data_IF_921477302758
#
_entry.id   IF_921477302758
#
_cell.length_a   1.000
_cell.length_b   1.000
_cell.length_c   1.000
_cell.angle_alpha   90.00
_cell.angle_beta   90.00
_cell.angle_gamma   90.00
#
_symmetry.space_group_name_H-M   'P 1'
#
loop_
_entity.id
_entity.type
_entity.pdbx_description
1 polymer ?
#
# COMPACT_ATOMS: atom_id res chain seq x y z
N UNK A 1 -19.87 41.28 26.84
CA UNK A 1 -20.85 41.53 26.22
C UNK A 1 -21.22 39.90 25.37
N UNK A 2 -21.43 38.88 25.50
CA UNK A 2 -21.47 37.83 25.35
C UNK A 2 -22.49 36.85 25.74
N UNK A 3 -23.34 37.79 26.77
CA UNK A 3 -24.08 36.58 27.43
C UNK A 3 -25.63 37.10 27.43
N UNK A 4 -25.91 37.65 25.78
CA UNK A 4 -26.95 37.82 25.33
C UNK A 4 -27.37 37.47 24.19
N UNK A 5 -26.48 36.09 23.67
CA UNK A 5 -27.35 35.41 22.95
C UNK A 5 -26.17 34.00 22.99
N UNK A 6 -27.57 33.24 23.37
CA UNK A 6 -27.47 31.61 23.41
C UNK A 6 -26.70 30.69 22.03
N UNK A 7 -25.90 31.35 21.66
CA UNK A 7 -25.12 30.55 20.39
C UNK A 7 -24.31 29.18 20.97
N UNK A 8 -25.48 28.01 20.64
CA UNK A 8 -25.13 26.59 20.87
C UNK A 8 -24.20 26.48 19.73
N UNK A 9 -22.78 25.89 19.95
CA UNK A 9 -21.64 25.91 19.16
C UNK A 9 -22.26 24.09 18.55
N UNK A 10 -21.92 23.35 17.90
CA UNK A 10 -22.13 22.33 17.49
C UNK A 10 -21.30 21.07 18.96
N UNK A 11 -21.66 20.44 19.48
CA UNK A 11 -21.06 19.61 20.21
C UNK A 11 -20.83 20.00 21.60
N UNK A 12 -21.92 21.22 22.12
CA UNK A 12 -22.29 21.78 23.72
C UNK A 12 -23.50 21.42 23.68
N UNK A 13 -24.54 20.26 23.69
CA UNK A 13 -25.64 19.64 24.32
C UNK A 13 -25.62 18.69 25.41
N UNK A 14 -25.71 18.91 26.29
CA UNK A 14 -25.98 18.38 28.04
C UNK A 14 -26.46 17.30 28.05
N UNK A 15 -26.81 17.13 27.23
CA UNK A 15 -27.41 15.44 27.35
C UNK A 15 -26.95 14.09 26.39
N UNK A 16 -25.76 14.33 25.70
CA UNK A 16 -24.70 13.46 25.41
C UNK A 16 -23.53 13.45 26.30
N UNK A 17 -23.30 12.11 27.20
CA UNK A 17 -21.97 11.75 27.72
C UNK A 17 -21.39 11.76 26.81
N UNK A 18 -20.03 12.10 26.24
CA UNK A 18 -18.99 11.47 25.57
C UNK A 18 -18.68 10.42 25.83
N UNK A 19 -18.80 9.42 25.31
CA UNK A 19 -17.88 7.89 25.90
C UNK A 19 -16.70 7.76 25.45
N UNK A 20 -15.54 8.65 25.85
CA UNK A 20 -14.17 8.04 25.73
C UNK A 20 -14.12 6.91 25.48
N UNK A 21 -14.20 6.26 24.38
CA UNK A 21 -13.24 4.44 24.55
C UNK A 21 -12.17 4.60 24.70
N UNK A 22 -11.55 4.02 25.98
CA UNK A 22 -10.55 3.58 26.29
C UNK A 22 -9.89 2.37 25.28
N UNK A 23 -8.57 3.07 25.12
CA UNK A 23 -8.20 1.18 24.48
C UNK A 23 -8.64 -0.25 24.48
N UNK A 24 -8.83 -0.55 26.07
CA UNK A 24 -9.56 -1.65 26.37
C UNK A 24 -11.33 -1.63 25.66
N UNK A 25 -11.79 -0.49 25.53
CA UNK A 25 -13.38 -0.74 24.92
C UNK A 25 -13.25 -0.54 23.58
N UNK A 26 -12.24 -0.46 22.83
CA UNK A 26 -11.62 -0.87 21.31
C UNK A 26 -11.46 -2.82 21.03
N UNK A 27 -10.40 -2.85 22.32
CA UNK A 27 -9.80 -4.19 22.18
C UNK A 27 -11.13 -5.23 22.41
N UNK A 28 -12.36 -4.94 23.10
CA UNK A 28 -13.27 -5.64 23.74
C UNK A 28 -13.85 -5.68 22.47
N UNK A 29 -13.98 -4.57 21.64
CA UNK A 29 -15.19 -4.06 20.60
C UNK A 29 -14.06 -5.65 19.04
N UNK A 30 -12.85 -5.43 19.09
CA UNK A 30 -12.39 -6.03 18.03
C UNK A 30 -12.11 -7.89 18.29
N UNK A 31 -12.38 -8.07 19.56
CA UNK A 31 -12.79 -9.23 19.61
C UNK A 31 -13.70 -10.16 19.95
N UNK A 32 -15.20 -9.26 19.61
CA UNK A 32 -16.41 -9.20 19.56
C UNK A 32 -16.58 -9.59 17.79
N UNK A 33 -15.37 -8.85 17.33
CA UNK A 33 -15.76 -9.19 15.26
C UNK A 33 -14.90 -10.29 14.85
N UNK A 34 -14.19 -11.06 15.57
CA UNK A 34 -13.93 -12.33 15.46
C UNK A 34 -12.08 -11.69 14.96
N UNK A 35 -11.52 -10.76 14.68
CA UNK A 35 -10.36 -10.11 15.04
C UNK A 35 -9.62 -10.90 15.94
N UNK A 36 -8.13 -11.59 15.01
CA UNK A 36 -6.81 -11.88 15.87
C UNK A 36 -6.95 -11.00 17.23
N UNK A 37 -6.17 -11.90 18.55
CA UNK A 37 -5.64 -10.93 19.74
C UNK A 37 -4.18 -10.31 18.80
N UNK A 38 -4.18 -8.86 19.52
CA UNK A 38 -3.45 -8.36 18.65
C UNK A 38 -1.82 -9.00 18.95
N UNK A 39 -1.24 -9.90 19.96
CA UNK A 39 -0.16 -10.68 20.53
C UNK A 39 -0.32 -12.03 19.60
N UNK A 40 -1.36 -11.77 18.21
CA UNK A 40 -0.93 -13.43 17.99
C UNK A 40 -0.90 -13.07 16.31
N UNK A 41 -0.35 -11.94 15.47
CA UNK A 41 -0.14 -12.21 14.32
C UNK A 41 0.68 -12.86 13.43
N UNK A 42 0.35 -13.91 13.08
CA UNK A 42 1.63 -14.67 12.05
C UNK A 42 2.53 -14.40 11.37
N UNK A 43 2.13 -13.29 10.62
CA UNK A 43 3.09 -12.31 9.90
C UNK A 43 4.08 -11.26 10.33
N UNK A 44 3.38 -10.82 11.58
CA UNK A 44 4.21 -10.03 12.14
C UNK A 44 5.71 -10.67 13.07
N UNK A 45 5.06 -11.96 13.53
CA UNK A 45 5.80 -13.35 14.25
C UNK A 45 7.09 -13.59 13.30
N UNK A 46 6.80 -13.94 11.98
CA UNK A 46 7.27 -14.54 11.09
C UNK A 46 8.51 -13.00 10.70
N UNK A 47 7.87 -11.62 10.60
CA UNK A 47 9.09 -10.46 10.16
C UNK A 47 10.06 -10.38 11.25
N UNK A 48 9.96 -10.49 12.61
CA UNK A 48 10.35 -9.93 13.46
C UNK A 48 11.53 -11.61 13.40
N UNK A 49 11.33 -13.05 13.76
CA UNK A 49 12.18 -14.01 13.12
C UNK A 49 13.04 -13.53 12.31
N UNK A 50 12.53 -13.19 10.60
CA UNK A 50 13.36 -13.25 9.92
C UNK A 50 14.24 -11.61 9.79
N UNK A 51 13.94 -10.84 10.93
CA UNK A 51 14.89 -9.89 10.99
C UNK A 51 15.41 -10.22 12.33
N UNK A 52 15.79 -11.22 12.62
CA UNK A 52 16.34 -11.52 13.86
C UNK A 52 16.44 -11.61 15.14
N UNK A 53 15.06 -11.19 15.37
CA UNK A 53 14.10 -11.07 16.45
C UNK A 53 14.04 -9.79 17.36
N UNK A 54 13.24 -9.41 17.55
CA UNK A 54 13.00 -8.27 18.05
C UNK A 54 13.80 -7.27 18.77
N UNK A 55 14.97 -8.10 19.45
CA UNK A 55 16.17 -7.45 20.17
C UNK A 55 17.13 -7.08 19.23
N UNK A 56 17.04 -7.42 17.96
CA UNK A 56 17.79 -6.58 16.84
C UNK A 56 17.32 -5.81 16.47
N UNK A 57 16.20 -5.27 16.27
CA UNK A 57 15.31 -4.55 15.46
C UNK A 57 15.02 -3.07 16.24
N UNK A 58 15.99 -2.18 15.98
CA UNK A 58 16.35 -0.92 16.21
C UNK A 58 15.34 0.47 15.90
N UNK A 59 14.70 0.31 14.32
CA UNK A 59 13.85 1.43 14.34
C UNK A 59 12.87 0.29 12.97
N UNK A 60 11.49 0.92 12.93
CA UNK A 60 10.57 -0.02 12.45
C UNK A 60 9.78 1.69 11.47
N UNK A 61 9.79 1.83 10.30
CA UNK A 61 8.76 2.78 9.06
C UNK A 61 8.86 2.10 7.72
N UNK A 62 7.81 2.63 7.04
CA UNK A 62 7.27 1.97 6.16
C UNK A 62 7.62 3.55 4.67
N UNK A 63 7.28 3.17 3.83
CA UNK A 63 7.33 4.16 2.30
C UNK A 63 5.97 3.02 1.99
N UNK A 64 5.74 3.45 0.66
CA UNK A 64 4.44 3.28 -0.05
C UNK A 64 4.20 1.56 -0.24
N UNK A 65 5.33 0.89 -0.30
CA UNK A 65 5.08 -0.42 -0.69
C UNK A 65 6.51 -1.24 -0.24
N UNK A 66 7.21 -0.50 0.91
CA UNK A 66 7.98 -1.22 1.77
C UNK A 66 8.24 -1.03 3.39
N UNK A 67 8.24 -2.38 3.62
CA UNK A 67 8.82 -1.95 5.43
C UNK A 67 10.18 -1.92 5.83
N UNK A 68 10.53 -0.51 5.99
CA UNK A 68 11.91 -0.47 6.27
C UNK A 68 12.84 -0.44 7.51
N UNK A 69 13.33 -1.23 7.61
CA UNK A 69 13.77 -1.76 9.09
C UNK A 69 15.09 -1.12 9.09
N UNK A 70 15.50 -0.75 10.17
CA UNK A 70 16.84 -0.63 11.03
C UNK A 70 17.37 -1.91 11.95
N UNK A 71 18.43 -2.42 11.47
CA UNK A 71 18.75 -3.73 12.84
C UNK A 71 20.24 -3.48 13.18
N UNK A 72 19.97 -4.12 14.22
CA UNK A 72 21.53 -3.74 15.14
C UNK A 72 22.73 -4.65 14.56
N UNK A 73 22.29 -6.37 13.84
CA UNK A 73 23.41 -6.98 13.59
C UNK A 73 22.31 -8.00 12.14
N UNK A 74 23.14 -7.00 10.60
CA UNK A 74 22.11 -7.55 9.62
C UNK A 74 22.75 -9.07 9.09
N UNK A 75 23.56 -10.19 10.08
CA UNK A 75 24.24 -10.67 10.02
C UNK A 75 22.90 -12.21 10.56
N UNK A 76 22.18 -11.68 11.17
CA UNK A 76 20.81 -11.90 11.98
C UNK A 76 19.71 -11.93 10.69
N UNK A 77 19.67 -11.63 9.76
CA UNK A 77 18.72 -11.00 8.62
C UNK A 77 19.01 -12.67 8.01
N UNK A 78 17.26 -13.66 8.18
CA UNK A 78 17.26 -14.72 7.80
C UNK A 78 15.93 -13.95 6.18
N UNK A 79 16.40 -14.03 4.94
CA UNK A 79 15.60 -13.49 3.62
C UNK A 79 14.81 -14.37 3.56
N UNK A 80 14.72 -16.06 3.94
CA UNK A 80 14.24 -16.52 3.50
C UNK A 80 12.59 -16.66 4.43
N UNK A 81 12.88 -16.69 5.49
CA UNK A 81 11.88 -16.08 6.57
C UNK A 81 11.13 -14.95 6.37
N UNK A 82 11.46 -14.24 5.74
CA UNK A 82 10.83 -12.61 5.43
C UNK A 82 10.19 -12.92 4.54
N UNK A 83 10.79 -13.81 3.03
CA UNK A 83 10.04 -13.94 1.88
C UNK A 83 8.80 -14.79 2.36
N UNK A 84 8.73 -16.13 3.15
CA UNK A 84 7.98 -16.90 3.83
C UNK A 84 6.54 -15.99 4.32
N UNK A 85 7.06 -14.61 4.84
CA UNK A 85 5.96 -13.67 5.72
C UNK A 85 5.24 -13.50 4.53
N UNK A 86 5.25 -13.22 3.46
CA UNK A 86 4.37 -12.85 2.17
C UNK A 86 5.29 -11.51 1.61
N UNK A 87 6.54 -11.70 1.56
CA UNK A 87 7.05 -10.09 1.05
C UNK A 87 7.75 -10.94 -0.47
N UNK A 88 7.46 -10.06 -1.28
CA UNK A 88 8.09 -9.69 -2.93
C UNK A 88 9.25 -9.81 -2.93
N UNK A 89 10.42 -8.80 -1.79
CA UNK A 89 11.29 -9.23 -1.91
C UNK A 89 11.91 -8.85 -0.73
N UNK A 90 13.62 -9.16 -0.62
CA UNK A 90 13.55 -8.65 0.41
C UNK A 90 15.41 -7.78 0.16
N UNK A 91 15.76 -6.28 0.28
CA UNK A 91 16.90 -5.45 -0.05
C UNK A 91 17.30 -5.20 1.70
N UNK A 92 19.08 -5.81 1.38
CA UNK A 92 19.91 -5.29 2.86
C UNK A 92 21.01 -4.97 1.87
N UNK A 93 20.50 -3.57 2.92
CA UNK A 93 22.11 -2.52 2.92
C UNK A 93 22.85 -1.97 4.14
N UNK A 94 24.22 -2.60 4.28
CA UNK A 94 24.13 -2.92 5.88
C UNK A 94 23.67 -3.21 6.62
N UNK A 95 22.77 -2.30 7.79
CA UNK A 95 22.32 -2.42 8.89
C UNK A 95 21.01 -2.10 8.27
N UNK A 96 20.48 -1.05 7.24
CA UNK A 96 19.23 -1.42 6.72
C UNK A 96 18.58 -2.33 5.90
N UNK A 97 17.59 -3.19 6.19
CA UNK A 97 16.32 -4.10 6.03
C UNK A 97 15.00 -3.37 5.14
N UNK A 98 15.20 -3.43 3.44
CA UNK A 98 13.71 -3.21 3.36
C UNK A 98 12.66 -4.52 2.82
N UNK A 99 11.95 -4.73 3.41
CA UNK A 99 11.14 -5.64 3.49
C UNK A 99 9.47 -5.19 2.34
N UNK A 100 9.84 -5.71 1.07
CA UNK A 100 8.67 -5.70 0.03
C UNK A 100 7.58 -6.08 0.18
N UNK A 101 6.21 -5.36 0.59
CA UNK A 101 4.53 -6.19 1.03
C UNK A 101 4.11 -5.72 -0.01
N UNK A 102 3.99 -4.44 -1.13
CA UNK A 102 3.69 -3.80 -1.89
C UNK A 102 2.47 -2.67 -0.76
N UNK A 103 1.20 -2.79 -1.25
CA UNK A 103 0.32 -1.55 -0.98
C UNK A 103 -0.53 -1.86 0.64
N UNK A 104 -0.04 -3.62 1.02
CA UNK A 104 -0.30 -3.92 2.29
C UNK A 104 0.52 -3.31 3.87
N UNK A 105 1.69 -2.97 3.05
CA UNK A 105 2.63 -2.35 4.06
C UNK A 105 2.30 -1.62 5.19
N UNK A 106 1.24 -0.68 5.12
CA UNK A 106 1.08 -0.08 6.48
C UNK A 106 0.45 -0.48 7.14
N UNK A 107 -0.53 -2.02 6.57
CA UNK A 107 -1.44 -2.51 7.51
C UNK A 107 -0.50 -3.49 8.29
N UNK A 108 1.18 -3.98 7.50
CA UNK A 108 1.72 -4.54 8.61
C UNK A 108 2.63 -3.74 9.38
N UNK A 109 2.75 -2.75 9.39
CA UNK A 109 3.81 -2.21 9.41
C UNK A 109 2.78 -2.12 11.36
N UNK A 110 1.74 -1.27 11.02
CA UNK A 110 0.63 -1.20 12.60
C UNK A 110 0.50 -2.53 13.10
N UNK A 111 0.28 -3.41 12.59
CA UNK A 111 0.49 -5.33 13.17
C UNK A 111 1.58 -5.07 13.36
N UNK A 112 2.60 -4.94 13.00
CA UNK A 112 4.03 -5.41 13.73
C UNK A 112 4.29 -4.26 15.18
N UNK A 113 3.84 -3.13 14.88
CA UNK A 113 4.12 -2.53 16.14
C UNK A 113 3.08 -3.05 17.52
N UNK A 114 2.01 -3.18 16.80
CA UNK A 114 1.21 -4.04 17.86
C UNK A 114 1.86 -5.42 18.34
N UNK A 115 2.37 -6.20 17.51
CA UNK A 115 2.79 -7.77 17.62
C UNK A 115 4.68 -6.65 18.88
N UNK A 116 4.79 -5.96 18.33
CA UNK A 116 6.14 -5.70 19.47
C UNK A 116 6.10 -5.24 20.59
N UNK A 117 4.56 -4.11 20.93
CA UNK A 117 4.43 -3.68 22.09
C UNK A 117 3.82 -5.26 23.24
N UNK A 118 3.10 -6.23 22.64
CA UNK A 118 2.17 -7.10 23.10
C UNK A 118 3.31 -8.52 23.24
N UNK A 119 4.16 -8.68 22.63
CA UNK A 119 4.77 -10.18 22.39
C UNK A 119 5.88 -10.54 23.68
N UNK A 120 5.89 -11.38 24.37
CA UNK A 120 6.77 -11.92 25.49
C UNK A 120 8.03 -11.96 24.56
N UNK A 121 8.71 -11.30 25.63
CA UNK A 121 10.41 -11.51 25.01
C UNK A 121 11.34 -12.99 24.90
N UNK A 122 10.35 -13.91 24.66
CA UNK A 122 10.87 -15.04 24.58
C UNK A 122 10.67 -16.09 22.84
N UNK A 123 11.39 -16.15 22.01
CA UNK A 123 11.02 -17.03 20.71
C UNK A 123 11.06 -18.29 20.91
N UNK A 124 9.51 -18.83 20.82
CA UNK A 124 8.92 -20.43 21.02
C UNK A 124 7.79 -20.28 19.83
N UNK A 125 7.92 -21.03 19.19
CA UNK A 125 7.15 -21.76 17.58
C UNK A 125 5.84 -21.30 17.47
N UNK A 126 6.23 -20.59 15.86
CA UNK A 126 5.02 -20.32 15.10
C UNK A 126 4.50 -21.33 14.50
N UNK A 127 2.59 -21.52 14.48
CA UNK A 127 2.43 -22.01 13.54
C UNK A 127 1.98 -21.82 12.10
N UNK A 128 2.67 -22.29 10.76
CA UNK A 128 2.91 -21.90 10.00
C UNK A 128 1.41 -21.45 9.56
N UNK A 129 0.67 -20.38 8.73
CA UNK A 129 -0.46 -20.03 8.58
C UNK A 129 -0.45 -20.26 7.32
N UNK A 130 -1.29 -21.11 6.82
CA UNK A 130 -1.95 -21.83 5.32
C UNK A 130 -2.48 -20.31 4.89
N UNK A 131 -1.84 -20.06 3.89
CA UNK A 131 -2.86 -18.78 3.06
C UNK A 131 -4.29 -19.71 2.46
N UNK A 132 -4.87 -18.31 3.42
CA UNK A 132 -6.76 -18.16 2.64
C UNK A 132 -6.64 -18.69 0.84
N UNK A 133 -7.40 -19.32 0.25
CA UNK A 133 -7.22 -19.52 -0.94
C UNK A 133 -7.64 -18.48 -1.91
N UNK A 134 -7.08 -17.70 -2.95
CA UNK A 134 -7.12 -16.74 -3.43
C UNK A 134 -8.49 -16.97 -4.37
N UNK A 135 -9.35 -16.22 -4.45
CA UNK A 135 -10.41 -16.56 -5.74
C UNK A 135 -10.01 -17.27 -6.66
N UNK A 136 -10.51 -18.50 -7.54
CA UNK A 136 -9.84 -18.86 -8.74
C UNK A 136 -9.79 -17.63 -9.55
N UNK A 137 -8.60 -17.31 -10.30
CA UNK A 137 -8.28 -16.03 -11.08
C UNK A 137 -8.74 -16.88 -12.53
N UNK A 138 -9.16 -15.64 -13.35
CA UNK A 138 -9.59 -15.02 -14.20
C UNK A 138 -8.48 -14.71 -15.35
N UNK A 139 -8.27 -14.95 -16.40
CA UNK A 139 -7.66 -13.68 -16.97
C UNK A 139 -8.48 -12.28 -17.05
N UNK A 140 -7.86 -11.16 -16.61
CA UNK A 140 -8.08 -9.95 -16.28
C UNK A 140 -7.44 -9.41 -17.39
N UNK A 141 -8.32 -7.98 -18.10
CA UNK A 141 -7.22 -7.37 -18.63
C UNK A 141 -7.80 -5.92 -17.53
N UNK A 142 -6.66 -5.13 -17.15
CA UNK A 142 -6.23 -3.94 -16.99
C UNK A 142 -6.57 -2.75 -17.60
N UNK A 143 -7.33 -1.73 -17.56
CA UNK A 143 -7.51 -0.38 -18.77
C UNK A 143 -6.61 0.49 -18.07
N UNK A 144 -5.91 1.28 -19.35
CA UNK A 144 -5.70 2.53 -19.08
C UNK A 144 -5.91 3.62 -17.73
N UNK A 145 -5.52 3.60 -16.84
CA UNK A 145 -5.68 4.21 -15.59
C UNK A 145 -5.55 6.17 -15.77
N UNK A 146 -5.10 6.36 -17.17
CA UNK A 146 -4.72 7.47 -17.63
C UNK A 146 -4.90 8.07 -19.02
N UNK A 147 -4.91 8.92 -18.88
CA UNK A 147 -4.84 9.55 -20.65
C UNK A 147 -2.84 9.74 -20.62
N UNK A 148 -2.67 9.29 -21.70
CA UNK A 148 -0.72 10.34 -22.13
C UNK A 148 -0.04 8.64 -22.80
N UNK A 149 1.22 8.74 -22.75
CA UNK A 149 2.22 7.89 -23.54
C UNK A 149 2.40 6.89 -22.43
N UNK A 150 2.42 5.35 -23.43
CA UNK A 150 2.57 4.35 -22.36
C UNK A 150 4.34 3.94 -22.34
N UNK A 151 4.96 3.37 -21.47
CA UNK A 151 6.48 3.40 -21.18
C UNK A 151 6.39 2.30 -20.46
N UNK A 152 7.79 1.55 -21.27
CA UNK A 152 7.92 0.26 -20.57
C UNK A 152 8.54 0.80 -19.10
N UNK A 153 8.42 -0.46 -18.16
CA UNK A 153 8.70 -0.57 -16.70
C UNK A 153 10.03 -0.10 -16.67
N UNK A 154 10.65 -0.98 -17.35
CA UNK A 154 12.45 -0.89 -17.41
C UNK A 154 12.63 0.87 -18.00
N UNK A 155 11.83 1.82 -18.70
CA UNK A 155 12.35 2.74 -19.38
C UNK A 155 12.12 3.89 -17.74
N UNK A 156 11.71 3.71 -17.02
CA UNK A 156 11.26 4.54 -15.34
C UNK A 156 12.54 4.49 -14.86
N UNK A 157 12.97 6.16 -14.78
CA UNK A 157 14.23 6.02 -13.85
C UNK A 157 14.07 6.60 -12.57
N UNK A 158 13.62 5.48 -11.88
CA UNK A 158 13.35 4.82 -10.26
C UNK A 158 14.00 3.20 -10.44
N UNK A 159 15.17 2.81 -9.71
CA UNK A 159 15.72 1.93 -9.61
C UNK A 159 14.49 0.83 -9.35
N UNK A 160 13.79 0.86 -8.07
CA UNK A 160 12.53 0.45 -7.59
C UNK A 160 11.19 -0.30 -8.66
N UNK A 161 10.88 1.05 -9.25
CA UNK A 161 9.86 0.16 -10.56
C UNK A 161 10.56 -0.18 -11.55
N UNK A 162 11.82 0.17 -12.32
CA UNK A 162 12.73 -0.29 -13.19
C UNK A 162 12.80 -2.29 -13.01
N UNK A 163 13.32 -2.11 -11.77
CA UNK A 163 13.89 -3.79 -11.77
C UNK A 163 12.72 -5.16 -11.19
N UNK A 164 11.73 -4.31 -11.47
CA UNK A 164 10.53 -5.14 -11.25
C UNK A 164 10.27 -5.71 -9.78
N UNK A 165 10.87 -5.39 -8.91
CA UNK A 165 11.21 -5.79 -7.23
C UNK A 165 9.91 -5.94 -6.78
N UNK A 166 9.04 -4.48 -7.01
CA UNK A 166 7.55 -4.12 -6.77
C UNK A 166 6.70 -5.19 -7.40
N UNK A 167 7.05 -5.84 -8.00
CA UNK A 167 6.05 -6.70 -9.39
C UNK A 167 5.97 -6.05 -10.90
N UNK A 168 5.47 -6.95 -11.61
CA UNK A 168 5.60 -6.38 -13.49
C UNK A 168 4.63 -5.41 -13.38
N UNK A 169 4.31 -4.30 -14.63
CA UNK A 169 3.24 -3.71 -15.14
C UNK A 169 3.96 -2.78 -15.79
N UNK A 170 3.36 -1.46 -15.92
CA UNK A 170 3.88 -0.22 -17.17
C UNK A 170 3.78 0.71 -16.30
N UNK A 171 4.45 1.61 -17.17
CA UNK A 171 4.33 3.01 -16.54
C UNK A 171 3.59 3.98 -17.94
N UNK A 172 3.14 5.11 -17.54
CA UNK A 172 2.48 6.12 -18.82
C UNK A 172 2.58 7.79 -18.07
N UNK A 173 3.48 8.25 -19.28
CA UNK A 173 3.53 9.60 -18.97
C UNK A 173 2.14 10.24 -19.02
N UNK A 174 1.83 10.84 -18.38
CA UNK A 174 0.43 11.40 -18.32
C UNK A 174 0.04 12.80 -18.91
N UNK A 175 -0.67 13.00 -19.68
CA UNK A 175 -1.31 14.45 -20.76
C UNK A 175 -1.88 14.82 -19.44
N UNK A 176 -2.52 14.94 -18.53
CA UNK A 176 -3.65 15.30 -17.82
C UNK A 176 -3.82 15.00 -16.27
N UNK A 177 -4.45 15.33 -15.30
CA UNK A 177 -4.11 15.68 -14.04
C UNK A 177 -5.26 14.69 -13.29
N UNK A 178 -5.91 13.63 -13.84
CA UNK A 178 -6.85 12.57 -13.56
C UNK A 178 -6.75 10.99 -13.35
N UNK A 179 -6.43 10.69 -12.18
CA UNK A 179 -6.15 9.16 -12.41
C UNK A 179 -7.62 8.63 -12.17
N UNK A 180 -7.83 7.07 -12.70
CA UNK A 180 -9.24 6.56 -12.38
C UNK A 180 -8.96 5.07 -12.53
N UNK A 181 -9.79 4.30 -11.80
CA UNK A 181 -9.92 2.75 -11.51
C UNK A 181 -9.53 2.03 -13.26
N UNK A 182 -8.65 0.99 -13.36
CA UNK A 182 -8.43 0.62 -13.93
C UNK A 182 -9.43 -0.95 -14.46
N UNK A 183 -10.02 -1.06 -13.19
CA UNK A 183 -10.74 -2.29 -13.08
C UNK A 183 -11.85 -1.91 -12.02
N UNK A 184 -13.06 -3.14 -11.73
CA UNK A 184 -13.71 -2.88 -10.51
C UNK A 184 -13.17 -3.63 -9.37
N UNK A 185 -13.12 -3.27 -8.84
CA UNK A 185 -12.60 -3.54 -6.86
C UNK A 185 -12.50 -3.14 -5.90
N UNK A 186 -11.64 -2.64 -5.11
CA UNK A 186 -11.77 -1.99 -3.78
C UNK A 186 -10.24 -1.12 -3.41
N UNK A 187 -10.26 -0.22 -2.73
CA UNK A 187 -8.97 0.41 -2.54
C UNK A 187 -8.49 -0.11 -1.34
N UNK A 188 -7.35 -0.73 -1.38
CA UNK A 188 -6.50 -1.36 -0.58
C UNK A 188 -5.47 -0.84 0.30
N UNK A 189 -5.38 0.74 -0.07
CA UNK A 189 -4.52 1.51 0.83
C UNK A 189 -4.85 2.80 0.09
N UNK A 190 -4.37 3.85 1.08
CA UNK A 190 -3.96 5.65 0.33
C UNK A 190 -2.82 5.55 1.30
N UNK A 191 -2.42 6.64 1.06
CA UNK A 191 -1.14 7.59 1.56
C UNK A 191 -0.97 8.82 1.73
N UNK A 192 -0.71 9.30 3.21
CA UNK A 192 -0.72 10.36 3.79
C UNK A 192 0.02 11.67 2.58
N UNK A 193 0.52 11.55 1.86
CA UNK A 193 1.21 11.80 0.95
C UNK A 193 -0.23 12.07 -0.80
N UNK A 194 -0.57 11.41 -0.37
CA UNK A 194 -1.85 11.61 -1.52
C UNK A 194 -1.50 10.92 -3.16
N UNK A 195 0.40 11.04 -3.22
CA UNK A 195 0.67 10.38 -4.85
C UNK A 195 0.47 9.14 -5.63
N UNK A 196 0.23 8.40 -4.56
CA UNK A 196 -0.14 6.70 -4.55
C UNK A 196 -1.89 7.00 -4.00
N UNK A 197 -2.05 5.08 -5.19
CA UNK A 197 -3.03 4.54 -4.55
C UNK A 197 -2.87 3.14 -4.70
N UNK A 198 -3.09 2.44 -3.21
CA UNK A 198 -3.11 0.64 -3.72
C UNK A 198 -4.97 0.64 -4.00
N UNK A 199 -4.63 -0.68 -4.88
CA UNK A 199 -6.04 -1.27 -5.16
C UNK A 199 -6.47 -2.80 -5.45
N UNK A 200 -7.61 -2.86 -4.88
CA UNK A 200 -7.41 -4.88 -5.06
C UNK A 200 -8.39 -5.11 -5.80
N UNK A 201 -8.31 -5.36 -7.12
CA UNK A 201 -9.52 -5.41 -8.66
C UNK A 201 -10.19 -6.80 -8.19
N UNK A 202 -11.29 -7.00 -8.36
CA UNK A 202 -12.46 -8.13 -8.11
C UNK A 202 -12.45 -9.45 -8.50
N UNK A 203 -10.53 -9.43 -9.25
CA UNK A 203 -10.82 -10.72 -9.90
C UNK A 203 -8.91 -10.81 -9.06
N UNK A 204 -8.90 -10.43 -7.79
CA UNK A 204 -7.78 -10.74 -7.10
C UNK A 204 -6.20 -10.01 -7.31
N UNK A 205 -5.99 -8.63 -8.76
CA UNK A 205 -5.14 -8.53 -8.86
C UNK A 205 -5.09 -7.54 -8.15
N UNK A 206 -3.94 -7.42 -7.48
CA UNK A 206 -3.25 -5.96 -6.58
C UNK A 206 -2.40 -4.84 -7.21
N UNK A 207 -2.98 -4.22 -7.29
CA UNK A 207 -2.48 -2.58 -7.72
C UNK A 207 -1.69 -1.59 -7.07
N UNK A 208 -0.68 -1.39 -7.87
CA UNK A 208 -0.09 0.03 -6.77
C UNK A 208 -0.23 1.40 -8.68
N UNK A 209 -0.59 2.16 -8.20
CA UNK A 209 -0.65 3.44 -9.14
C UNK A 209 0.10 4.45 -7.89
N UNK A 210 1.33 4.85 -8.88
CA UNK A 210 2.22 5.86 -7.87
C UNK A 210 2.15 7.09 -9.27
N UNK A 211 1.86 8.21 -9.09
CA UNK A 211 1.76 9.47 -9.66
C UNK A 211 3.08 10.34 -9.59
N UNK A 212 3.60 9.79 -10.48
CA UNK A 212 5.32 10.75 -10.69
C UNK A 212 6.30 9.46 -10.11
N UNK A 213 7.63 10.21 -10.22
CA UNK A 213 8.55 9.61 -9.21
C UNK A 213 8.92 10.83 -8.18
N UNK A 214 9.39 10.24 -6.79
CA UNK A 214 9.96 10.68 -6.00
C UNK A 214 8.95 12.11 -5.30
N UNK A 215 7.47 11.73 -5.57
CA UNK A 215 6.96 13.26 -5.60
C UNK A 215 6.00 12.92 -4.06
N UNK A 216 6.43 11.88 -3.29
CA UNK A 216 6.42 11.60 -1.76
C UNK A 216 6.95 12.85 -1.03
N UNK A 217 8.09 13.16 -1.53
CA UNK A 217 8.24 14.72 -1.31
C UNK A 217 7.48 15.51 -1.29
N UNK A 218 6.78 15.76 -2.25
CA UNK A 218 6.08 17.10 -2.10
C UNK A 218 5.14 17.56 -0.89
N UNK A 219 4.72 16.18 0.13
CA UNK A 219 3.86 16.30 1.42
C UNK A 219 2.42 16.15 0.90
N UNK A 220 1.87 15.75 -0.08
CA UNK A 220 0.50 15.92 -0.56
C UNK A 220 0.04 17.22 -1.00
N UNK A 221 0.73 18.06 -1.60
CA UNK A 221 0.90 19.24 -2.35
C UNK A 221 0.37 18.78 -3.45
N UNK A 222 -0.76 19.20 -4.41
CA UNK A 222 -0.49 19.06 -5.95
C UNK A 222 -1.49 17.80 -6.35
N UNK A 223 -2.10 17.33 -4.76
CA UNK A 223 -2.49 15.88 -4.90
C UNK A 223 -4.10 15.84 -3.96
N UNK A 224 -5.24 15.34 -4.72
CA UNK A 224 -6.05 15.23 -4.24
C UNK A 224 -7.12 13.73 -4.25
N UNK A 225 -7.35 13.36 -3.43
CA UNK A 225 -8.03 11.74 -2.63
C UNK A 225 -9.42 12.00 -3.09
N UNK A 226 -10.29 11.43 -4.33
CA UNK A 226 -11.70 11.25 -4.33
C UNK A 226 -12.21 10.06 -3.66
N UNK A 227 -11.38 9.43 -3.02
CA UNK A 227 -11.92 8.27 -2.41
C UNK A 227 -11.51 7.82 -1.21
N UNK A 228 -11.40 6.26 -0.46
CA UNK A 228 -11.01 6.66 0.93
C UNK A 228 -10.62 5.07 1.10
N UNK A 229 -9.81 4.70 1.89
CA UNK A 229 -9.62 2.71 2.05
C UNK A 229 -10.54 2.31 2.40
N UNK A 230 -11.16 0.92 1.21
CA UNK A 230 -12.04 0.18 1.45
C UNK A 230 -13.19 0.90 1.21
N UNK A 231 -13.36 1.62 0.35
CA UNK A 231 -13.79 2.01 -0.60
C UNK A 231 -14.42 1.59 -2.05
N UNK A 232 -15.43 0.96 -2.14
CA UNK A 232 -15.12 0.22 -3.66
C UNK A 232 -15.61 1.00 -4.99
N UNK A 233 -14.69 0.55 -5.56
CA UNK A 233 -14.57 1.55 -6.88
C UNK A 233 -15.70 0.71 -8.41
N UNK A 234 -15.59 1.60 -8.92
CA UNK A 234 -15.54 0.72 -10.39
C UNK A 234 -14.88 1.35 -11.71
N UNK A 235 -14.46 0.30 -12.70
CA UNK A 235 -13.75 0.76 -13.64
C UNK A 235 -14.01 1.85 -14.07
N UNK A 236 -13.14 3.31 -14.41
CA UNK A 236 -12.85 4.38 -15.17
C UNK A 236 -13.37 5.36 -13.77
N UNK A 237 -13.67 4.98 -12.47
CA UNK A 237 -14.14 5.96 -11.53
C UNK A 237 -12.82 6.67 -10.83
N UNK A 238 -12.90 8.59 -10.77
CA UNK A 238 -11.87 9.06 -10.64
C UNK A 238 -11.32 8.26 -8.91
N UNK A 239 -10.22 7.93 -9.37
CA UNK A 239 -9.82 8.20 -7.77
C UNK A 239 -8.33 9.18 -6.86
N UNK A 240 -7.90 9.74 -7.76
CA UNK A 240 -6.83 11.19 -7.50
C UNK A 240 -7.06 12.13 -8.79
N UNK A 241 -7.23 13.39 -8.30
CA UNK A 241 -7.11 14.36 -9.13
C UNK A 241 -5.40 15.13 -8.66
N UNK A 242 -4.46 15.43 -9.61
CA UNK A 242 -3.23 16.03 -9.45
C UNK A 242 -3.33 16.78 -10.05
N UNK A 243 -2.24 18.16 -10.12
CA UNK A 243 -1.84 19.10 -10.95
C UNK A 243 -0.82 18.90 -12.03
N UNK A 244 -0.89 18.43 -12.65
CA UNK A 244 0.03 18.16 -13.28
C UNK A 244 1.49 19.06 -13.81
N UNK A 245 0.84 20.09 -14.39
CA UNK A 245 1.94 21.48 -14.72
C UNK A 245 2.11 21.53 -13.13
N UNK A 246 2.12 21.77 -12.10
CA UNK A 246 2.74 22.52 -10.74
C UNK A 246 3.37 21.31 -10.67
N UNK A 247 3.27 19.67 -10.72
CA UNK A 247 4.22 19.07 -10.30
C UNK A 247 6.02 19.00 -11.22
N UNK A 248 5.38 19.15 -12.29
CA UNK A 248 6.25 19.48 -13.27
C UNK A 248 7.37 20.83 -12.66
N UNK A 249 6.72 21.94 -12.38
CA UNK A 249 7.03 22.74 -12.59
C UNK A 249 8.51 23.04 -11.09
N UNK A 250 7.88 22.00 -9.69
CA UNK A 250 8.28 21.82 -8.68
C UNK A 250 10.04 20.79 -9.52
N UNK A 251 9.49 20.56 -10.23
CA UNK A 251 10.99 19.62 -11.18
C UNK A 251 10.93 17.64 -10.64
N UNK A 252 9.93 17.14 -10.41
CA UNK A 252 9.64 16.19 -10.40
C UNK A 252 8.98 15.57 -11.88
N UNK A 253 9.31 14.30 -12.25
CA UNK A 253 9.03 13.72 -13.45
C UNK A 253 7.58 13.12 -12.84
N UNK A 254 6.71 13.00 -13.90
CA UNK A 254 5.47 12.68 -14.08
C UNK A 254 5.02 11.24 -14.11
N UNK A 255 5.73 10.76 -14.42
CA UNK A 255 5.97 9.19 -14.86
C UNK A 255 5.11 8.59 -13.93
N UNK A 256 4.32 7.77 -14.44
CA UNK A 256 3.40 7.22 -13.24
C UNK A 256 3.24 5.81 -13.74
N UNK A 257 4.12 4.91 -12.98
CA UNK A 257 3.85 3.18 -12.84
C UNK A 257 2.62 3.02 -12.19
N UNK A 258 2.42 1.75 -13.22
CA UNK A 258 1.36 1.15 -12.94
C UNK A 258 1.82 -0.74 -12.57
N UNK A 259 1.34 -1.12 -11.52
CA UNK A 259 2.54 -2.32 -10.53
C UNK A 259 1.47 -3.33 -10.33
N UNK A 260 1.45 -4.90 -10.80
CA UNK A 260 0.83 -5.55 -10.63
C UNK A 260 1.98 -6.20 -9.45
N UNK A 261 1.48 -5.93 -7.78
CA UNK A 261 2.54 -6.13 -7.03
C UNK A 261 2.04 -8.14 -6.44
N UNK A 262 1.19 -8.40 -6.76
CA UNK A 262 1.29 -10.02 -6.71
C UNK A 262 1.56 -10.37 -8.08
N UNK A 263 2.28 -10.18 -9.23
CA UNK A 263 2.60 -10.92 -9.86
C UNK A 263 2.79 -12.20 -9.94
N UNK A 264 3.78 -13.22 -9.07
CA UNK A 264 3.49 -14.42 -8.78
C UNK A 264 2.54 -15.64 -9.06
N UNK A 265 1.23 -14.99 -8.86
CA UNK A 265 -0.04 -15.21 -9.23
C UNK A 265 -0.31 -15.17 -10.18
N UNK A 266 0.29 -14.79 -11.15
CA UNK A 266 -0.02 -15.05 -12.36
C UNK A 266 1.18 -15.58 -13.38
N UNK A 267 0.59 -16.28 -14.25
CA UNK A 267 1.78 -16.80 -15.44
C UNK A 267 2.27 -15.54 -16.21
N UNK A 268 1.59 -14.72 -16.69
CA UNK A 268 2.60 -13.72 -17.38
C UNK A 268 1.58 -12.55 -17.07
N UNK A 269 2.10 -10.99 -16.69
CA UNK A 269 1.80 -9.82 -17.33
C UNK A 269 2.51 -9.33 -18.26
N UNK A 270 1.23 -8.98 -19.26
CA UNK A 270 1.39 -8.63 -20.69
C UNK A 270 1.31 -7.24 -20.69
N UNK A 271 1.77 -6.04 -21.22
CA UNK A 271 1.56 -5.28 -21.81
C UNK A 271 0.52 -5.57 -23.26
N UNK A 272 -0.62 -4.98 -23.28
CA UNK A 272 -1.46 -4.43 -24.37
C UNK A 272 -1.35 -3.69 -24.94
N UNK A 273 -0.78 -2.40 -24.74
CA UNK A 273 -0.94 -1.26 -25.50
C UNK A 273 0.39 -0.65 -25.56
N UNK A 274 0.75 0.07 -26.30
CA UNK A 274 2.13 0.79 -26.51
C UNK A 274 1.90 2.36 -27.05
N UNK A 275 2.48 3.12 -27.30
CA UNK A 275 2.21 4.79 -27.99
C UNK A 275 1.40 5.43 -27.08
N UNK A 276 0.65 5.93 -27.51
CA UNK A 276 -0.69 7.06 -26.86
C UNK A 276 -1.64 6.32 -26.30
N UNK A 277 -2.31 5.86 -24.93
CA UNK A 277 -3.61 5.94 -24.60
C UNK A 277 -4.71 6.54 -24.02
N UNK A 278 -6.03 6.46 -24.06
CA UNK A 278 -7.28 7.08 -23.08
C UNK A 278 -7.33 5.96 -22.07
N UNK A 279 -7.87 6.61 -21.07
CA UNK A 279 -8.25 6.55 -20.01
C UNK A 279 -9.43 5.41 -20.33
N UNK A 280 -10.03 3.88 -20.22
CA UNK A 280 -10.27 2.90 -20.35
C UNK A 280 -10.02 2.17 -21.68
N UNK A 281 -8.92 1.77 -21.98
CA UNK A 281 -7.93 1.65 -23.23
C UNK A 281 -7.23 0.22 -22.79
N UNK A 282 -7.43 -1.01 -23.22
CA UNK A 282 -6.67 -1.95 -22.69
C UNK A 282 -5.28 -1.46 -22.49
N UNK A 283 -4.76 -1.98 -21.19
CA UNK A 283 -3.32 -1.65 -20.48
C UNK A 283 -2.53 -2.87 -20.59
N UNK A 284 -2.97 -3.67 -19.71
CA UNK A 284 -2.46 -4.89 -19.31
C UNK A 284 -3.27 -5.84 -19.22
N UNK A 285 -2.69 -7.29 -19.55
CA UNK A 285 -3.62 -8.46 -19.58
C UNK A 285 -2.61 -9.75 -18.59
N UNK A 286 -3.27 -10.00 -17.51
CA UNK A 286 -2.85 -10.98 -16.58
C UNK A 286 -3.50 -12.01 -16.63
N UNK A 287 -2.17 -12.88 -17.16
CA UNK A 287 -2.65 -14.36 -17.66
C UNK A 287 -2.57 -15.25 -16.30
N UNK A 288 -3.37 -16.58 -16.34
CA UNK A 288 -3.13 -17.49 -15.08
C UNK A 288 -2.74 -18.92 -15.76
#
# INVERSE_FOLDING_TARGET
MISKFDYKTPGRDDAEEVKLYTRADVNARNAASGSVPAGNDPVSALIVEGLGGAANLADVDCCATRLRCTVKDAALVKQDVLKASGASGVICKGNGVQVVYGPKVAVIKAKLEDYLESAPKDPGAAPSPAAAPAPAAKDTVLSACLNGTVVPLADVKDEAFASGVLGNGIAIEPSDGELVAPADGEISSTFETHHAVGMTTADGAELLMHIGIDTVKLGGKHFTYLVNEGDKVKKGQPLIRFELEAIKAEGYPVTTPVIVCNTDDYAAVEAKASGTVKQGDALLELKR
#
